data_IF_328763748365
#
_entry.id   IF_328763748365
#
_cell.length_a   1.000
_cell.length_b   1.000
_cell.length_c   1.000
_cell.angle_alpha   90.00
_cell.angle_beta   90.00
_cell.angle_gamma   90.00
#
_symmetry.space_group_name_H-M   'P 1'
#
loop_
_entity.id
_entity.type
_entity.pdbx_description
1 polymer ?
#
# COMPACT_ATOMS: atom_id res chain seq x y z
N UNK A 1 -5.58 -10.57 3.49
CA UNK A 1 -4.28 -9.81 3.68
C UNK A 1 -2.91 -10.34 3.62
N UNK A 2 -2.85 -11.56 4.33
CA UNK A 2 -1.32 -12.27 4.47
C UNK A 2 -1.12 -12.81 3.14
N UNK A 3 -1.81 -13.37 2.53
CA UNK A 3 -1.82 -13.31 1.09
C UNK A 3 -1.33 -12.55 -0.36
N UNK A 4 -1.13 -11.50 0.43
CA UNK A 4 -0.53 -10.04 -0.52
C UNK A 4 0.95 -10.04 -0.04
N UNK A 5 1.28 -10.21 1.39
CA UNK A 5 2.88 -10.18 1.51
C UNK A 5 3.87 -10.97 0.28
N UNK A 6 4.84 -10.30 -0.16
CA UNK A 6 5.57 -10.26 -1.47
C UNK A 6 5.53 -9.86 -2.64
N UNK A 7 3.76 -9.97 -2.74
CA UNK A 7 3.10 -9.06 -4.37
C UNK A 7 3.27 -7.95 -4.42
N UNK A 8 3.60 -7.36 -5.74
CA UNK A 8 3.56 -6.17 -5.69
C UNK A 8 2.53 -6.01 -6.92
N UNK A 9 1.77 -4.35 -5.72
CA UNK A 9 0.40 -3.96 -6.33
C UNK A 9 0.24 -2.50 -6.60
N UNK A 10 -0.35 -2.21 -8.13
CA UNK A 10 -0.60 -0.66 -8.06
C UNK A 10 -1.91 -0.27 -6.91
N UNK A 11 -0.71 0.87 -6.09
CA UNK A 11 -1.22 1.88 -4.55
C UNK A 11 -1.69 3.03 -5.50
N UNK A 12 -2.79 3.39 -5.37
CA UNK A 12 -3.26 4.94 -5.19
C UNK A 12 -2.76 5.63 -3.98
N UNK A 13 -1.44 6.36 -3.91
CA UNK A 13 -1.59 7.21 -2.80
C UNK A 13 -2.65 8.19 -2.61
N UNK A 14 -3.04 8.43 -1.61
CA UNK A 14 -4.52 9.10 -0.80
C UNK A 14 -3.77 9.89 0.27
N UNK A 15 -2.82 9.82 0.55
CA UNK A 15 -2.26 11.12 1.42
C UNK A 15 -0.68 10.51 1.51
N UNK A 16 0.18 11.50 2.41
CA UNK A 16 1.17 10.95 2.58
C UNK A 16 1.81 9.59 2.50
N UNK A 17 1.42 9.12 3.96
CA UNK A 17 1.77 7.67 4.40
C UNK A 17 0.53 6.53 3.94
N UNK A 18 -0.97 7.24 3.43
CA UNK A 18 -1.93 6.50 3.33
C UNK A 18 -2.29 6.20 1.77
N UNK A 19 -2.47 4.73 0.84
CA UNK A 19 -2.62 4.79 0.05
C UNK A 19 -3.87 3.36 0.13
N UNK A 20 -4.46 3.13 -1.02
CA UNK A 20 -5.12 1.42 -1.41
C UNK A 20 -5.00 1.32 -2.77
N UNK A 21 -4.83 -0.11 -2.34
CA UNK A 21 -4.22 -1.08 -3.83
C UNK A 21 -5.52 -0.84 -5.14
N UNK A 22 -5.58 -1.50 -5.79
CA UNK A 22 -6.63 -1.81 -7.02
C UNK A 22 -7.32 -2.61 -6.29
N UNK A 23 -7.45 -3.56 -5.10
CA UNK A 23 -8.40 -4.13 -4.36
C UNK A 23 -8.71 -3.54 -3.22
N UNK A 24 -8.35 -2.52 -3.02
CA UNK A 24 -9.23 -1.27 -2.00
C UNK A 24 -8.72 -1.60 -0.87
N UNK A 25 -7.50 -2.68 -0.52
CA UNK A 25 -7.19 -2.80 0.78
C UNK A 25 -5.64 -1.82 1.31
N UNK A 26 -6.09 -1.24 2.12
CA UNK A 26 -4.92 0.26 2.91
C UNK A 26 -3.71 -0.80 3.04
N UNK A 27 -2.58 0.58 2.24
CA UNK A 27 -1.62 0.47 2.65
C UNK A 27 -0.46 1.30 3.48
N UNK A 28 0.38 1.50 3.80
CA UNK A 28 0.51 2.18 5.17
C UNK A 28 1.92 2.18 4.32
N UNK A 29 2.39 3.84 4.00
CA UNK A 29 4.32 3.71 3.54
C UNK A 29 5.02 4.22 4.59
N UNK A 30 5.80 4.05 4.79
CA UNK A 30 6.93 4.20 5.43
C UNK A 30 7.56 5.29 5.55
N UNK A 31 7.68 6.08 4.37
CA UNK A 31 8.09 7.00 4.03
C UNK A 31 6.59 8.26 3.02
N UNK A 32 7.30 9.40 3.45
CA UNK A 32 6.07 10.18 2.24
C UNK A 32 6.07 9.95 0.94
N UNK A 33 4.90 10.16 0.23
CA UNK A 33 4.39 9.36 -1.25
C UNK A 33 3.54 10.89 -1.87
N UNK A 34 3.73 11.13 -2.60
CA UNK A 34 3.01 12.25 -3.64
C UNK A 34 1.90 11.84 -3.67
N UNK A 35 0.93 12.47 -3.07
CA UNK A 35 -0.57 12.05 -3.04
C UNK A 35 -1.21 12.61 -4.40
N UNK A 36 -2.12 11.44 -5.20
CA UNK A 36 -2.42 11.25 -6.03
C UNK A 36 -1.58 10.47 -7.29
N UNK A 37 -0.43 10.24 -7.11
CA UNK A 37 -0.09 9.33 -7.74
C UNK A 37 -0.21 7.54 -7.38
N UNK A 38 0.22 7.10 -8.82
CA UNK A 38 -0.06 5.45 -8.46
C UNK A 38 1.15 4.90 -8.74
N UNK A 39 1.57 3.83 -7.76
CA UNK A 39 3.05 3.67 -7.52
C UNK A 39 2.92 2.09 -7.45
N UNK A 40 4.07 1.68 -8.14
CA UNK A 40 4.29 -0.25 -8.07
C UNK A 40 4.55 -0.32 -6.44
N UNK A 41 4.31 -1.06 -5.41
CA UNK A 41 4.61 -0.95 -4.16
C UNK A 41 4.49 -2.82 -3.77
N UNK A 42 5.80 -3.17 -3.44
CA UNK A 42 6.08 -4.67 -2.90
C UNK A 42 5.56 -4.47 -1.60
N UNK A 43 4.27 -5.06 -1.13
CA UNK A 43 3.79 -5.40 0.41
C UNK A 43 5.04 -6.27 1.11
N UNK A 44 5.55 -5.64 2.18
CA UNK A 44 6.66 -6.29 3.09
C UNK A 44 6.10 -7.22 4.05
N UNK A 45 4.44 -6.56 4.57
CA UNK A 45 4.01 -7.20 5.79
C UNK A 45 2.34 -6.80 5.83
N UNK A 46 1.96 -7.18 6.38
CA UNK A 46 0.62 -6.64 7.13
C UNK A 46 0.14 -6.41 8.66
N UNK A 47 -0.71 -5.22 8.95
CA UNK A 47 -0.68 -5.47 10.54
C UNK A 47 -2.33 -6.23 10.70
N UNK A 48 -2.72 -6.91 10.23
CA UNK A 48 -4.23 -7.87 10.50
C UNK A 48 -5.40 -6.56 9.70
N UNK A 49 -5.10 -5.41 9.58
CA UNK A 49 -6.02 -4.54 9.00
C UNK A 49 -5.66 -3.85 7.80
N UNK A 50 -4.54 -3.55 7.42
CA UNK A 50 -3.86 -2.55 5.88
C UNK A 50 -2.56 -3.72 6.09
N UNK A 51 -1.95 -3.50 4.78
CA UNK A 51 -1.04 -3.96 4.32
C UNK A 51 0.58 -2.59 4.71
N UNK A 52 1.46 -3.18 4.67
CA UNK A 52 2.83 -2.38 4.84
C UNK A 52 3.85 -2.33 3.75
N UNK A 53 4.26 -1.20 3.36
CA UNK A 53 4.68 -1.47 2.26
C UNK A 53 6.44 -1.03 2.54
#
# INVERSE_FOLDING_TARGET
LAAQVGQTHRVLAEGPRLGRTEGFAEVAFTSDQPEGSILDVQIKGQDGTRLLA
#
